data_IF_232115413994
#
_entry.id   IF_232115413994
#
_cell.length_a   1.000
_cell.length_b   1.000
_cell.length_c   1.000
_cell.angle_alpha   90.00
_cell.angle_beta   90.00
_cell.angle_gamma   90.00
#
_symmetry.space_group_name_H-M   'P 1'
#
loop_
_entity.id
_entity.type
_entity.pdbx_description
1 polymer ?
#
# COMPACT_ATOMS: atom_id res chain seq x y z
N UNK A 1 -15.86 -11.25 -4.28
CA UNK A 1 -14.78 -10.07 -4.34
C UNK A 1 -14.32 -9.71 -2.54
N UNK A 2 -15.38 -9.83 -1.65
CA UNK A 2 -14.65 -9.66 -0.11
C UNK A 2 -13.63 -10.59 0.40
N UNK A 3 -13.92 -11.83 -0.37
CA UNK A 3 -13.02 -12.79 0.02
C UNK A 3 -11.49 -12.89 -0.61
N UNK A 4 -11.01 -12.30 -1.37
CA UNK A 4 -9.97 -11.60 -1.89
C UNK A 4 -9.26 -10.94 -1.07
N UNK A 5 -9.62 -10.34 0.40
CA UNK A 5 -8.93 -9.14 1.14
C UNK A 5 -7.97 -10.07 2.01
N UNK A 6 -8.39 -11.77 2.06
CA UNK A 6 -7.00 -12.52 2.62
C UNK A 6 -6.70 -13.02 0.83
N UNK A 7 -5.50 -12.89 0.48
CA UNK A 7 -5.18 -14.07 -0.41
C UNK A 7 -5.37 -15.57 -0.20
N UNK A 8 -5.73 -16.31 -1.36
CA UNK A 8 -6.07 -17.68 -0.94
C UNK A 8 -4.79 -18.67 -0.24
N UNK A 9 -3.68 -17.74 -0.80
CA UNK A 9 -2.44 -18.69 -0.23
C UNK A 9 -1.87 -18.26 1.15
N UNK A 10 -2.86 -17.72 2.04
CA UNK A 10 -2.60 -17.38 3.04
C UNK A 10 -3.60 -18.36 4.39
N UNK A 11 -3.19 -19.36 4.31
CA UNK A 11 -4.28 -20.68 5.22
C UNK A 11 -3.80 -20.53 6.51
N UNK A 12 -2.48 -19.79 7.55
CA UNK A 12 -2.39 -19.20 8.50
C UNK A 12 -1.66 -17.95 9.32
N UNK A 13 -2.72 -17.61 10.63
CA UNK A 13 -2.55 -16.86 10.72
C UNK A 13 -2.47 -16.63 12.35
N UNK A 14 -1.66 -15.99 13.05
CA UNK A 14 -2.17 -15.48 14.74
C UNK A 14 -2.61 -14.44 15.11
N UNK A 15 -3.24 -13.52 14.54
CA UNK A 15 -3.20 -12.28 15.01
C UNK A 15 -3.95 -11.60 13.93
N UNK A 16 -5.18 -10.81 13.50
CA UNK A 16 -5.69 -10.35 13.10
C UNK A 16 -6.60 -9.19 13.53
N UNK A 17 -7.17 -8.40 12.07
CA UNK A 17 -8.48 -7.87 12.09
C UNK A 17 -8.98 -7.76 10.90
N UNK A 18 -10.22 -7.10 10.65
CA UNK A 18 -10.94 -6.61 10.01
C UNK A 18 -12.61 -5.44 10.13
N UNK A 19 -12.21 -4.72 8.99
CA UNK A 19 -13.58 -3.84 9.20
C UNK A 19 -14.72 -4.43 8.38
N UNK A 20 -14.61 -5.52 7.29
CA UNK A 20 -15.42 -6.11 6.78
C UNK A 20 -16.44 -7.17 7.35
N UNK A 21 -17.62 -6.79 7.59
CA UNK A 21 -18.67 -7.42 8.16
C UNK A 21 -18.49 -9.00 7.41
N UNK A 22 -18.41 -9.35 6.26
CA UNK A 22 -18.49 -10.84 5.57
C UNK A 22 -17.10 -11.47 5.80
N UNK A 23 -16.16 -10.67 6.25
CA UNK A 23 -15.09 -11.75 7.13
C UNK A 23 -15.27 -11.58 8.86
N UNK A 24 -16.02 -11.43 9.31
CA UNK A 24 -15.79 -11.51 10.85
C UNK A 24 -15.73 -12.98 11.46
N UNK A 25 -14.92 -13.05 11.92
CA UNK A 25 -15.01 -14.69 12.76
C UNK A 25 -13.95 -14.32 13.93
N UNK A 26 -14.04 -15.39 15.08
CA UNK A 26 -14.00 -15.30 15.85
C UNK A 26 -12.08 -15.14 15.74
N UNK A 27 -11.49 -15.59 14.81
CA UNK A 27 -9.72 -15.21 14.43
C UNK A 27 -9.71 -14.30 13.65
N UNK A 28 -10.67 -13.62 13.07
CA UNK A 28 -10.36 -12.26 12.34
C UNK A 28 -11.38 -11.39 13.13
N UNK A 29 -11.80 -10.82 14.34
CA UNK A 29 -12.40 -10.05 14.85
C UNK A 29 -12.60 -8.92 14.28
N UNK A 30 -13.91 -8.57 14.32
CA UNK A 30 -14.60 -7.27 13.43
C UNK A 30 -14.41 -5.80 14.12
N UNK A 31 -13.90 -5.21 13.63
CA UNK A 31 -13.44 -4.07 14.17
C UNK A 31 -14.45 -2.49 13.24
N UNK A 32 -14.49 -1.33 13.87
CA UNK A 32 -15.28 -0.29 13.54
C UNK A 32 -14.22 0.32 11.92
N UNK A 33 -14.59 0.82 11.00
CA UNK A 33 -13.48 1.69 10.22
C UNK A 33 -13.54 3.00 10.56
N UNK A 34 -13.68 3.35 11.82
CA UNK A 34 -13.17 4.44 12.39
C UNK A 34 -11.32 4.88 12.75
N UNK A 35 -10.79 6.21 13.13
CA UNK A 35 -10.17 6.36 12.96
C UNK A 35 -9.37 6.30 14.79
N UNK A 36 -10.56 6.20 15.65
CA UNK A 36 -9.79 5.56 16.97
C UNK A 36 -10.03 3.64 17.30
N UNK A 37 -10.61 3.10 16.28
CA UNK A 37 -10.14 1.62 16.43
C UNK A 37 -9.00 1.15 15.62
N UNK A 38 -8.90 1.82 14.37
CA UNK A 38 -7.95 1.55 13.63
C UNK A 38 -6.45 2.51 13.79
N UNK A 39 -6.65 2.79 14.99
CA UNK A 39 -5.00 3.62 15.66
C UNK A 39 -4.67 4.11 14.37
N UNK A 40 -5.68 4.90 13.78
CA UNK A 40 -5.43 6.66 12.90
C UNK A 40 -4.47 7.61 13.51
N UNK A 41 -2.96 8.10 13.29
CA UNK A 41 -2.73 8.80 13.77
C UNK A 41 -2.05 9.61 12.33
N UNK A 42 -1.20 11.20 12.63
CA UNK A 42 -0.13 11.60 11.87
C UNK A 42 -1.17 12.23 10.23
N UNK A 43 -2.33 12.47 10.78
CA UNK A 43 -3.72 13.11 9.34
C UNK A 43 -2.96 14.03 9.25
N UNK A 44 -3.32 14.27 7.79
CA UNK A 44 -2.88 15.53 6.77
C UNK A 44 -3.40 16.37 7.04
N UNK A 45 -3.37 17.53 7.80
CA UNK A 45 -4.53 18.72 8.16
C UNK A 45 -5.34 19.32 7.23
N UNK A 46 -4.78 19.77 6.13
CA UNK A 46 -5.26 20.56 5.08
C UNK A 46 -5.96 19.31 3.83
N UNK A 47 -6.56 18.14 4.39
CA UNK A 47 -7.83 17.36 3.68
C UNK A 47 -8.23 16.41 4.88
N UNK A 48 -9.52 15.90 4.54
CA UNK A 48 -10.43 15.04 5.21
C UNK A 48 -10.56 13.91 4.75
N UNK A 49 -10.59 12.96 5.17
CA UNK A 49 -11.12 10.73 4.91
C UNK A 49 -12.35 10.96 5.56
N UNK A 50 -13.67 11.27 5.10
CA UNK A 50 -15.04 11.44 6.14
C UNK A 50 -15.47 10.04 5.96
N UNK A 51 -15.83 9.62 6.58
CA UNK A 51 -16.43 8.23 6.47
C UNK A 51 -17.86 8.53 6.15
N UNK A 52 -18.40 8.16 4.59
CA UNK A 52 -19.58 8.14 4.19
C UNK A 52 -20.22 7.18 3.79
N UNK A 53 -21.39 7.06 3.57
CA UNK A 53 -21.65 5.81 2.17
C UNK A 53 -21.61 5.83 1.59
N UNK A 54 -21.01 4.88 0.14
CA UNK A 54 -20.18 5.21 -1.10
C UNK A 54 -21.52 4.85 -2.02
N UNK A 55 -21.28 5.44 -3.24
CA UNK A 55 -22.23 5.30 -4.05
C UNK A 55 -22.51 3.97 -4.78
N UNK A 56 -23.57 3.72 -4.93
CA UNK A 56 -23.64 2.26 -5.70
C UNK A 56 -22.82 1.90 -7.07
N UNK A 57 -22.12 0.44 -6.09
CA UNK A 57 -21.87 -0.31 -7.65
C UNK A 57 -22.34 -0.08 -9.22
N UNK A 58 -21.70 0.28 -10.33
CA UNK A 58 -21.73 0.23 -11.43
C UNK A 58 -21.68 -1.37 -11.73
N UNK A 59 -22.52 -2.13 -11.83
CA UNK A 59 -22.95 -3.55 -11.72
C UNK A 59 -23.23 -2.92 -13.19
N UNK A 60 -22.91 -3.81 -14.22
CA UNK A 60 -22.52 -4.43 -15.55
C UNK A 60 -23.41 -5.26 -15.20
N UNK A 61 -24.72 -5.37 -16.72
CA UNK A 61 -25.46 -6.15 -17.03
C UNK A 61 -24.74 -7.77 -17.01
N UNK A 62 -23.52 -8.04 -16.64
CA UNK A 62 -23.10 -9.86 -16.14
C UNK A 62 -23.08 -9.80 -15.17
N UNK A 63 -23.75 -11.21 -14.67
CA UNK A 63 -24.31 -11.48 -13.98
C UNK A 63 -23.13 -12.88 -13.05
N UNK A 64 -22.23 -12.38 -13.48
CA UNK A 64 -20.90 -13.96 -12.93
C UNK A 64 -20.19 -12.72 -11.40
N UNK A 65 -20.83 -11.78 -10.49
CA UNK A 65 -19.80 -11.29 -9.59
C UNK A 65 -20.11 -11.79 -8.06
N UNK A 66 -19.81 -12.90 -7.61
CA UNK A 66 -19.27 -13.85 -6.62
C UNK A 66 -18.92 -12.00 -5.26
N UNK A 67 -20.44 -11.39 -5.53
CA UNK A 67 -20.04 -9.92 -5.03
C UNK A 67 -20.35 -9.92 -3.48
N UNK A 68 -19.80 -10.13 -2.53
CA UNK A 68 -19.91 -10.24 -0.86
C UNK A 68 -20.02 -8.58 -1.18
N UNK A 69 -22.01 -8.32 -0.38
CA UNK A 69 -22.30 -7.49 -0.57
C UNK A 69 -21.36 -5.66 -0.14
N UNK A 70 -21.63 -4.54 -1.09
CA UNK A 70 -20.77 -3.61 -1.21
C UNK A 70 -20.40 -2.74 0.07
N UNK A 71 -19.18 -2.03 0.90
CA UNK A 71 -19.49 -1.47 1.58
C UNK A 71 -20.11 -1.00 2.22
N UNK A 72 -20.83 -0.82 3.60
CA UNK A 72 -21.70 0.38 3.77
C UNK A 72 -21.13 1.39 4.34
N UNK A 73 -20.17 1.76 4.93
CA UNK A 73 -19.32 2.51 5.32
C UNK A 73 -17.71 2.47 4.33
N UNK A 74 -17.36 4.20 3.83
CA UNK A 74 -16.00 4.47 3.20
C UNK A 74 -15.38 5.41 3.55
N UNK A 75 -14.50 5.06 4.06
CA UNK A 75 -13.38 6.91 3.59
C UNK A 75 -13.43 7.19 2.29
N UNK A 76 -13.99 8.56 2.31
CA UNK A 76 -14.09 9.53 0.87
C UNK A 76 -12.49 10.11 0.56
N UNK A 77 -12.16 10.23 -0.66
CA UNK A 77 -10.99 11.06 -1.16
C UNK A 77 -11.73 12.11 -1.91
N UNK A 78 -11.62 13.59 -1.61
CA UNK A 78 -11.98 14.56 -2.63
C UNK A 78 -10.88 14.44 -3.40
N UNK A 79 -10.64 14.69 -4.76
CA UNK A 79 -9.66 15.70 -5.51
C UNK A 79 -10.10 16.34 -6.43
N UNK A 80 -9.75 17.98 -5.87
CA UNK A 80 -10.85 19.24 -6.44
C UNK A 80 -9.99 19.06 -7.86
N UNK A 81 -10.62 20.09 -8.48
CA UNK A 81 -9.85 20.23 -10.24
C UNK A 81 -8.84 21.31 -9.48
N UNK A 82 -7.32 20.90 -10.24
CA UNK A 82 -5.96 21.72 -10.09
C UNK A 82 -6.01 21.03 -8.69
N UNK A 83 -5.83 20.37 -7.94
CA UNK A 83 -5.25 19.62 -7.51
C UNK A 83 -4.39 18.43 -7.90
N UNK A 84 -3.33 18.58 -7.12
CA UNK A 84 -2.17 18.00 -7.19
C UNK A 84 -1.49 16.82 -6.17
N UNK A 85 -0.98 17.76 -4.93
CA UNK A 85 -0.83 16.76 -4.06
C UNK A 85 -1.15 17.75 -3.25
N UNK A 86 -1.46 16.84 -1.62
CA UNK A 86 -1.85 17.64 -0.38
C UNK A 86 -1.22 19.13 0.34
N UNK A 87 0.04 19.27 -0.47
CA UNK A 87 0.83 20.57 0.34
C UNK A 87 0.88 21.47 -0.90
N UNK A 88 0.02 21.11 -1.58
CA UNK A 88 -0.14 22.15 -2.99
C UNK A 88 -1.29 23.08 -2.63
N UNK A 89 -1.34 24.37 -3.88
CA UNK A 89 -2.23 25.23 -3.59
C UNK A 89 -3.74 24.72 -3.29
N UNK A 90 -4.44 24.06 -4.10
CA UNK A 90 -5.51 23.37 -3.89
C UNK A 90 -5.32 21.57 -3.30
N UNK A 91 -5.65 21.33 -2.43
CA UNK A 91 -5.40 19.92 -1.69
C UNK A 91 -6.15 18.82 -2.00
N UNK A 92 -5.62 18.14 -2.17
CA UNK A 92 -6.74 16.81 -2.45
C UNK A 92 -6.28 15.58 -2.10
N UNK A 93 -7.20 14.92 -2.18
CA UNK A 93 -7.01 13.46 -1.78
C UNK A 93 -7.30 13.37 0.08
N UNK A 94 -6.26 12.59 0.42
CA UNK A 94 -5.80 12.74 2.06
C UNK A 94 -4.65 11.92 2.27
N UNK A 95 -4.15 12.11 3.76
CA UNK A 95 -3.09 11.60 3.97
C UNK A 95 -3.23 11.13 5.30
N UNK A 96 -2.99 9.80 6.18
CA UNK A 96 -2.74 9.26 7.14
C UNK A 96 -2.56 8.19 7.64
N UNK A 97 -1.97 7.58 8.52
CA UNK A 97 -1.24 6.19 8.71
C UNK A 97 -1.89 5.39 10.07
N UNK A 98 -2.34 4.10 9.43
CA UNK A 98 -2.90 3.33 10.39
C UNK A 98 -1.98 1.94 10.99
N UNK A 99 -2.19 2.01 12.68
CA UNK A 99 -1.36 1.09 13.10
C UNK A 99 -1.83 -0.19 13.17
N UNK A 100 -3.77 -0.52 13.26
CA UNK A 100 -4.52 -1.56 12.79
C UNK A 100 -5.05 -1.65 14.34
N UNK A 101 -5.88 -2.98 14.19
CA UNK A 101 -6.45 -2.76 15.69
C UNK A 101 -6.48 -3.67 16.64
N UNK A 102 -7.35 -3.54 18.00
CA UNK A 102 -7.17 -4.91 18.62
C UNK A 102 -6.14 -5.66 18.81
N UNK A 103 -5.65 -6.86 19.22
CA UNK A 103 -4.24 -7.95 19.56
C UNK A 103 -3.23 -7.48 18.06
N UNK A 104 -3.86 -7.27 16.80
CA UNK A 104 -3.03 -7.10 15.49
C UNK A 104 -1.82 -5.88 16.03
N UNK A 105 -2.48 -4.67 16.55
CA UNK A 105 -1.46 -3.44 16.39
C UNK A 105 -0.45 -3.87 17.63
N UNK A 106 -0.87 -4.25 19.02
CA UNK A 106 0.46 -4.31 19.94
C UNK A 106 1.45 -5.78 19.43
N UNK A 107 0.84 -6.67 18.42
CA UNK A 107 1.76 -7.28 17.69
C UNK A 107 2.41 -7.39 16.46
N UNK A 108 1.85 -6.51 16.25
CA UNK A 108 3.27 -5.49 14.89
C UNK A 108 3.57 -4.53 15.47
N UNK A 109 3.62 -3.66 16.12
CA UNK A 109 4.43 -3.12 16.74
C UNK A 109 5.84 -3.99 18.13
N UNK A 110 5.08 -4.96 18.30
CA UNK A 110 5.90 -6.63 18.87
C UNK A 110 7.06 -6.69 17.61
N UNK A 111 7.03 -6.84 16.56
CA UNK A 111 7.91 -6.82 15.64
C UNK A 111 7.94 -8.13 14.87
N UNK A 112 6.59 -8.04 14.70
CA UNK A 112 5.40 -9.22 13.45
C UNK A 112 6.80 -8.76 12.21
N UNK A 113 7.15 -9.58 11.71
CA UNK A 113 7.81 -9.80 10.64
C UNK A 113 6.88 -10.55 9.17
N UNK A 114 5.61 -11.04 9.12
CA UNK A 114 5.20 -11.18 8.13
C UNK A 114 3.70 -11.14 8.10
N UNK A 115 3.73 -9.90 7.49
CA UNK A 115 1.88 -9.27 7.39
C UNK A 115 1.17 -8.93 6.22
N UNK A 116 -0.05 -9.44 6.03
CA UNK A 116 -0.92 -9.07 5.20
C UNK A 116 -1.85 -7.75 5.74
N UNK A 117 -1.48 -6.78 4.47
CA UNK A 117 -2.08 -5.33 4.57
C UNK A 117 -3.72 -5.70 3.44
N UNK A 118 -4.57 -5.60 3.54
CA UNK A 118 -5.48 -5.28 2.54
C UNK A 118 -6.59 -4.01 2.44
N UNK A 119 -7.47 -3.96 1.47
CA UNK A 119 -8.53 -2.80 1.57
C UNK A 119 -9.01 -3.22 0.08
N UNK A 120 -10.94 -2.65 0.34
CA UNK A 120 -11.64 -2.52 -0.59
C UNK A 120 -11.70 -0.86 -1.24
N UNK A 121 -11.33 -0.69 -2.76
CA UNK A 121 -11.45 0.75 -3.36
C UNK A 121 -12.28 0.97 -4.29
N UNK A 122 -12.88 2.34 -4.16
CA UNK A 122 -13.42 2.33 -6.01
C UNK A 122 -13.17 3.87 -6.35
N UNK A 123 -12.58 4.10 -7.50
CA UNK A 123 -12.94 5.43 -8.10
C UNK A 123 -13.83 5.90 -8.69
N UNK A 124 -14.15 7.09 -8.98
CA UNK A 124 -15.55 7.11 -9.59
C UNK A 124 -16.16 6.97 -10.64
N UNK A 125 -17.26 6.97 -11.30
CA UNK A 125 -16.98 6.73 -12.65
C UNK A 125 -16.77 7.68 -13.47
N UNK A 126 -16.34 7.23 -14.74
CA UNK A 126 -15.10 8.61 -15.55
C UNK A 126 -14.23 8.88 -15.60
N UNK A 127 -13.52 8.27 -14.24
CA UNK A 127 -12.33 8.64 -13.82
C UNK A 127 -11.31 9.10 -14.79
N UNK A 128 -10.55 10.00 -15.00
CA UNK A 128 -9.61 10.70 -15.66
C UNK A 128 -8.50 10.77 -14.98
N UNK A 129 -7.13 9.61 -15.50
CA UNK A 129 -6.45 9.36 -15.30
C UNK A 129 -5.32 9.98 -14.69
N UNK A 130 -5.19 11.59 -15.65
CA UNK A 130 -3.85 12.18 -16.15
C UNK A 130 -2.73 11.36 -16.31
N UNK A 131 -1.92 11.81 -15.51
CA UNK A 131 -0.35 11.08 -15.75
C UNK A 131 -0.29 10.10 -14.34
N UNK A 132 -0.99 10.38 -13.70
CA UNK A 132 -0.60 9.53 -12.07
C UNK A 132 -1.19 10.14 -10.95
N UNK A 133 -1.28 9.19 -9.75
CA UNK A 133 -1.45 9.43 -8.79
C UNK A 133 -1.06 8.29 -7.33
N UNK A 134 -1.33 8.66 -6.40
CA UNK A 134 -0.52 7.59 -5.27
C UNK A 134 -2.30 6.87 -4.41
N UNK A 135 -2.30 5.43 -4.21
CA UNK A 135 -3.20 4.97 -3.65
C UNK A 135 -2.47 4.26 -1.87
N UNK A 136 -3.02 4.21 -1.02
CA UNK A 136 -3.33 3.22 0.78
C UNK A 136 -2.09 2.23 -0.15
N UNK A 137 -0.78 2.15 0.83
CA UNK A 137 0.56 0.90 1.11
C UNK A 137 0.77 0.42 2.22
N UNK A 138 1.40 -0.33 2.35
CA UNK A 138 2.26 -0.89 3.33
C UNK A 138 3.55 0.31 4.02
N UNK A 139 3.97 0.44 5.09
CA UNK A 139 4.74 1.27 5.38
C UNK A 139 5.74 0.63 6.94
N UNK A 140 7.01 0.51 6.92
CA UNK A 140 7.73 0.16 8.36
C UNK A 140 9.06 1.70 8.38
N UNK A 141 9.91 1.08 9.67
CA UNK A 141 11.02 1.61 10.12
C UNK A 141 11.58 1.66 11.22
N UNK A 142 12.78 2.08 11.38
CA UNK A 142 13.37 1.93 12.89
C UNK A 142 12.17 3.23 13.65
N UNK A 143 11.26 2.75 14.51
CA UNK A 143 10.85 3.82 15.25
C UNK A 143 10.43 5.02 14.68
N UNK A 144 10.44 6.57 14.70
CA UNK A 144 9.85 7.50 13.83
C UNK A 144 10.43 7.79 12.66
N UNK A 145 11.42 7.04 11.94
CA UNK A 145 12.10 7.03 11.07
C UNK A 145 11.35 6.42 9.87
N UNK A 146 10.11 5.64 10.38
CA UNK A 146 9.55 4.81 9.69
C UNK A 146 8.56 5.87 8.45
N UNK A 147 8.27 7.10 9.39
CA UNK A 147 7.29 8.38 7.91
C UNK A 147 8.30 9.24 7.58
N UNK A 148 9.79 8.40 7.44
CA UNK A 148 10.74 9.50 6.32
C UNK A 148 10.79 9.13 4.90
N UNK A 149 10.39 7.53 4.73
CA UNK A 149 10.82 6.94 3.33
C UNK A 149 9.25 7.86 2.52
N UNK A 150 9.03 8.92 2.38
CA UNK A 150 8.42 9.39 1.57
C UNK A 150 8.50 10.83 0.46
N UNK A 151 8.24 11.44 -0.85
CA UNK A 151 8.66 12.60 -1.69
C UNK A 151 9.97 12.21 -1.42
N UNK A 152 11.09 13.35 -2.03
CA UNK A 152 12.12 13.49 -2.19
C UNK A 152 13.01 12.80 -1.38
N UNK A 153 13.07 12.72 -0.31
CA UNK A 153 14.21 13.08 1.09
C UNK A 153 14.69 11.51 1.24
N UNK A 154 16.48 12.23 0.95
CA UNK A 154 17.34 10.70 0.55
C UNK A 154 17.87 10.03 1.84
N UNK A 155 18.19 10.93 3.14
CA UNK A 155 18.51 10.71 4.62
C UNK A 155 17.88 9.86 4.90
N UNK A 156 18.51 8.82 5.28
CA UNK A 156 18.13 7.39 6.43
C UNK A 156 17.02 6.46 5.64
N UNK A 157 17.37 6.22 4.09
CA UNK A 157 16.44 5.42 3.30
C UNK A 157 16.75 4.20 3.47
N UNK A 158 17.82 3.67 4.10
CA UNK A 158 18.14 2.34 4.89
C UNK A 158 17.31 2.37 6.32
N UNK A 159 16.77 3.61 7.02
CA UNK A 159 16.02 3.01 8.03
C UNK A 159 14.60 3.05 7.96
N UNK A 160 13.85 2.82 6.90
CA UNK A 160 12.73 2.52 6.21
C UNK A 160 12.25 1.84 4.91
N UNK A 161 10.79 2.07 5.01
CA UNK A 161 10.66 1.28 3.79
C UNK A 161 8.79 1.63 3.19
N UNK A 162 8.77 2.44 2.40
CA UNK A 162 7.34 3.14 1.82
C UNK A 162 6.82 1.89 0.60
N UNK A 163 5.66 1.11 0.78
CA UNK A 163 5.44 0.51 -1.02
C UNK A 163 4.28 0.82 -1.58
N UNK A 164 3.82 1.43 -2.12
CA UNK A 164 2.57 1.87 -2.38
C UNK A 164 2.00 1.86 -3.86
N UNK A 165 1.14 1.56 -3.76
CA UNK A 165 0.42 1.56 -5.51
C UNK A 165 0.37 3.23 -6.32
N UNK A 166 0.57 3.36 -7.52
CA UNK A 166 0.25 4.27 -8.34
C UNK A 166 -0.66 3.97 -9.19
N UNK A 167 -1.24 4.53 -9.92
CA UNK A 167 -2.19 4.89 -11.07
C UNK A 167 -1.10 5.90 -11.89
N UNK A 168 -1.37 5.48 -13.40
CA UNK A 168 -0.41 6.35 -14.43
C UNK A 168 -1.89 6.44 -15.36
N UNK A 169 -1.36 7.12 -16.70
CA UNK A 169 -1.91 7.16 -17.74
C UNK A 169 -2.85 5.99 -18.26
N UNK A 170 -4.01 6.20 -18.88
CA UNK A 170 -4.72 5.24 -18.86
C UNK A 170 -5.28 3.85 -17.78
N UNK A 171 -4.99 4.06 -16.86
CA UNK A 171 -5.28 3.27 -15.87
C UNK A 171 -4.28 2.01 -15.04
N UNK A 172 -2.94 2.51 -16.10
CA UNK A 172 -1.78 1.28 -15.73
C UNK A 172 -1.11 1.36 -14.58
N UNK A 173 -1.15 0.68 -13.60
CA UNK A 173 -1.10 -0.15 -12.25
C UNK A 173 0.50 0.08 -12.12
N UNK A 174 1.17 0.77 -11.18
CA UNK A 174 2.28 0.41 -10.51
C UNK A 174 2.84 0.47 -9.15
N UNK A 175 3.46 -0.61 -8.48
CA UNK A 175 3.98 -0.54 -7.28
C UNK A 175 5.21 0.77 -7.39
N UNK A 176 4.86 1.32 -6.26
CA UNK A 176 5.80 2.45 -6.22
C UNK A 176 7.03 2.49 -4.98
N UNK A 177 8.04 2.07 -4.57
CA UNK A 177 8.22 1.57 -3.95
C UNK A 177 9.64 2.59 -3.19
N UNK A 178 9.94 2.10 -1.86
CA UNK A 178 10.90 3.23 -0.73
C UNK A 178 11.98 2.18 -0.43
N UNK A 179 12.73 1.35 -0.82
CA UNK A 179 13.66 0.37 0.13
C UNK A 179 14.84 1.07 0.42
N UNK A 180 15.50 0.50 1.12
CA UNK A 180 16.82 0.60 1.15
C UNK A 180 17.91 0.47 -0.28
N UNK A 181 18.10 1.59 -0.73
CA UNK A 181 19.10 2.23 -1.89
C UNK A 181 20.60 1.13 -2.10
N UNK A 182 19.79 -0.17 -2.34
CA UNK A 182 21.61 -1.16 -2.74
C UNK A 182 21.43 -1.84 -4.25
N UNK A 183 22.04 -1.97 -4.74
CA UNK A 183 22.41 -2.54 -5.87
C UNK A 183 21.54 -4.10 -5.83
N UNK A 184 21.74 -5.11 -4.56
CA UNK A 184 20.97 -6.22 -4.69
C UNK A 184 19.70 -5.67 -4.60
N UNK A 185 19.10 -4.68 -4.17
CA UNK A 185 17.16 -4.02 -4.48
C UNK A 185 17.22 -3.98 -5.51
N UNK A 186 18.03 -2.89 -6.10
CA UNK A 186 17.40 -2.01 -7.75
C UNK A 186 17.50 -3.40 -8.79
N UNK A 187 18.62 -4.34 -8.72
CA UNK A 187 18.40 -5.80 -9.31
C UNK A 187 17.15 -6.62 -9.30
N UNK A 188 17.15 -6.88 -8.21
CA UNK A 188 15.61 -7.61 -7.95
C UNK A 188 14.38 -6.52 -8.31
N UNK A 189 14.31 -5.26 -8.00
CA UNK A 189 13.25 -4.54 -8.05
C UNK A 189 13.21 -4.22 -10.06
N UNK A 190 14.22 -4.15 -10.28
CA UNK A 190 14.24 -3.65 -12.15
C UNK A 190 14.13 -4.89 -12.93
N UNK A 191 14.40 -6.59 -12.30
CA UNK A 191 13.85 -7.37 -13.09
C UNK A 191 11.84 -7.52 -13.04
N UNK A 192 11.36 -6.87 -12.13
CA UNK A 192 9.97 -6.87 -12.30
C UNK A 192 9.16 -6.54 -13.75
N UNK A 193 8.64 -7.13 -14.53
CA UNK A 193 8.11 -7.18 -15.70
C UNK A 193 6.27 -6.53 -15.61
N UNK A 194 5.90 -5.59 -16.28
CA UNK A 194 6.34 -5.25 -17.60
C UNK A 194 7.49 -4.23 -17.76
N UNK A 195 7.25 -3.51 -17.03
CA UNK A 195 8.28 -1.91 -16.78
C UNK A 195 8.62 -1.35 -15.83
N UNK A 196 9.84 -1.70 -15.70
CA UNK A 196 10.78 -1.21 -13.87
C UNK A 196 11.39 0.01 -14.01
N UNK A 197 11.56 0.68 -13.41
CA UNK A 197 12.35 1.93 -13.35
C UNK A 197 12.79 3.07 -12.26
N UNK A 198 14.15 2.30 -12.13
CA UNK A 198 14.83 3.28 -10.70
C UNK A 198 14.90 4.87 -10.90
N UNK A 199 14.57 5.44 -9.66
CA UNK A 199 14.73 6.70 -9.70
C UNK A 199 15.24 7.21 -8.07
N UNK A 200 16.44 7.13 -7.92
CA UNK A 200 16.95 7.60 -6.81
C UNK A 200 16.79 8.62 -5.57
N UNK A 201 16.06 9.34 -6.60
CA UNK A 201 15.91 11.10 -6.30
C UNK A 201 14.34 10.79 -5.61
N UNK A 202 13.56 9.40 -5.93
CA UNK A 202 12.00 9.31 -5.32
C UNK A 202 11.80 7.65 -4.71
N UNK A 203 10.86 7.16 -5.40
CA UNK A 203 10.46 5.87 -5.42
C UNK A 203 11.00 5.15 -6.89
N UNK A 204 11.26 3.86 -6.75
CA UNK A 204 11.12 2.75 -7.99
C UNK A 204 10.33 2.45 -8.27
N UNK A 205 9.57 3.11 -9.91
CA UNK A 205 8.08 2.09 -10.32
C UNK A 205 8.51 0.52 -10.49
N UNK A 206 8.00 -0.35 -10.24
CA UNK A 206 8.10 -1.75 -10.61
C UNK A 206 6.63 -2.14 -11.32
N UNK A 207 6.90 -2.57 -12.17
CA UNK A 207 5.94 -3.34 -12.71
C UNK A 207 4.89 -2.57 -13.45
N UNK A 208 5.36 -1.16 -13.87
CA UNK A 208 4.34 -0.32 -14.62
C UNK A 208 3.42 -1.17 -15.76
N UNK A 209 2.06 -1.16 -15.61
CA UNK A 209 1.39 -1.93 -16.37
C UNK A 209 1.19 -3.62 -16.21
N UNK A 210 1.32 -3.67 -15.39
CA UNK A 210 1.25 -5.43 -14.51
C UNK A 210 -0.28 -5.04 -14.53
N UNK A 211 -0.99 -4.48 -14.57
CA UNK A 211 -2.57 -4.79 -13.78
C UNK A 211 -2.63 -3.14 -14.38
N UNK A 212 -4.04 -3.07 -14.59
CA UNK A 212 -4.85 -1.76 -14.19
C UNK A 212 -6.30 -1.00 -13.54
N UNK A 213 -6.37 -0.26 -13.00
CA UNK A 213 -7.24 -0.16 -12.23
C UNK A 213 -8.63 0.45 -12.80
N UNK A 214 -8.86 0.27 -14.16
CA UNK A 214 -9.76 0.43 -15.01
C UNK A 214 -11.03 -0.79 -14.45
N UNK A 215 -10.34 -1.98 -13.44
CA UNK A 215 -11.18 -2.65 -12.19
C UNK A 215 -11.67 -2.29 -11.45
N UNK A 216 -11.40 -0.91 -10.85
CA UNK A 216 -11.80 -0.38 -9.53
C UNK A 216 -12.85 1.07 -10.04
N UNK A 217 -12.87 1.70 -11.79
CA UNK A 217 -13.81 2.55 -11.85
C UNK A 217 -14.99 2.04 -11.91
N UNK A 218 -15.91 2.91 -11.09
CA UNK A 218 -17.31 3.09 -10.69
C UNK A 218 -17.90 1.52 -10.10
N UNK A 219 -17.20 0.84 -9.74
CA UNK A 219 -16.62 -0.91 -8.66
C UNK A 219 -16.00 -0.50 -7.82
N UNK A 220 -15.92 -1.98 -6.82
CA UNK A 220 -15.11 -2.36 -5.70
C UNK A 220 -14.44 -3.22 -6.29
N UNK A 221 -12.49 -2.86 -6.14
CA UNK A 221 -11.90 -3.64 -6.14
C UNK A 221 -11.27 -3.90 -5.10
N UNK A 222 -10.46 -5.22 -4.50
CA UNK A 222 -9.43 -5.48 -3.05
C UNK A 222 -8.44 -5.01 -4.12
N UNK A 223 -7.47 -4.72 -2.53
CA UNK A 223 -5.90 -4.59 -3.15
C UNK A 223 -5.69 -4.83 -1.71
N UNK A 224 -4.38 -6.14 -2.02
CA UNK A 224 -4.00 -6.56 -0.71
C UNK A 224 -2.00 -6.59 -1.29
N UNK A 225 -1.81 -6.58 0.02
CA UNK A 225 0.07 -6.63 0.15
C UNK A 225 0.21 -7.73 0.94
N UNK A 226 1.53 -8.49 0.69
CA UNK A 226 1.79 -9.08 1.70
C UNK A 226 3.55 -8.97 1.86
N UNK A 227 4.52 -9.14 2.97
CA UNK A 227 4.99 -7.95 2.71
C UNK A 227 6.14 -9.32 4.41
N UNK A 228 7.36 -10.00 4.07
CA UNK A 228 7.94 -10.84 4.98
C UNK A 228 9.34 -9.58 4.69
N UNK A 229 9.78 -9.41 6.02
CA UNK A 229 11.01 -8.75 6.82
C UNK A 229 12.31 -9.90 6.43
N UNK A 230 13.22 -9.44 5.87
CA UNK A 230 14.69 -10.12 5.96
C UNK A 230 14.87 -10.51 7.65
N UNK A 231 15.49 -11.58 7.91
CA UNK A 231 16.68 -11.19 8.99
C UNK A 231 17.91 -10.83 8.46
N UNK A 232 18.24 -9.74 9.90
CA UNK A 232 19.27 -8.88 10.27
C UNK A 232 20.48 -9.45 10.84
N UNK A 233 21.71 -9.38 10.09
CA UNK A 233 23.03 -10.16 10.31
C UNK A 233 23.13 -11.78 10.42
N UNK A 234 22.30 -12.47 9.66
CA UNK A 234 22.97 -13.61 9.53
C UNK A 234 23.91 -13.13 8.23
N UNK A 235 24.78 -14.60 8.43
CA UNK A 235 25.65 -15.05 6.94
C UNK A 235 25.02 -14.82 5.47
N UNK A 236 23.34 -15.16 5.87
CA UNK A 236 22.40 -14.93 4.85
C UNK A 236 21.70 -13.78 5.01
N UNK A 237 21.91 -12.19 5.72
CA UNK A 237 21.49 -11.35 6.05
C UNK A 237 22.29 -10.46 5.47
N UNK A 238 21.95 -9.58 4.17
CA UNK A 238 22.38 -8.14 3.68
C UNK A 238 23.36 -7.44 4.31
N UNK A 239 24.58 -8.05 4.10
CA UNK A 239 25.63 -6.80 5.15
C UNK A 239 25.35 -5.41 5.14
N UNK A 240 26.29 -5.61 6.17
CA UNK A 240 27.12 -3.35 6.59
C UNK A 240 27.78 -3.41 5.61
N UNK A 241 27.36 -2.56 4.60
CA UNK A 241 28.61 -1.81 3.84
C UNK A 241 29.56 -1.26 4.42
N UNK A 242 30.87 -2.10 5.00
CA UNK A 242 31.83 -1.57 4.53
C UNK A 242 32.59 -1.37 3.11
N UNK A 243 32.64 -0.42 2.64
CA UNK A 243 33.57 0.07 1.49
C UNK A 243 34.76 -0.65 1.68
N UNK A 244 34.85 -1.58 0.55
CA UNK A 244 35.78 -2.40 0.24
C UNK A 244 36.31 -3.84 0.06
N UNK A 245 34.79 -4.70 1.08
CA UNK A 245 34.60 -6.08 0.37
C UNK A 245 33.74 -6.53 -1.06
N UNK A 246 34.29 -7.83 -1.60
CA UNK A 246 33.61 -8.00 -2.92
C UNK A 246 31.92 -8.86 -2.21
N UNK A 247 31.39 -8.19 -3.45
CA UNK A 247 29.51 -8.50 -2.90
C UNK A 247 29.61 -9.95 -2.70
N UNK A 248 29.44 -10.62 -1.33
CA UNK A 248 29.31 -11.78 -1.40
C UNK A 248 27.35 -11.49 -1.54
N UNK A 249 26.85 -12.18 -2.31
CA UNK A 249 25.20 -12.41 -2.24
C UNK A 249 24.71 -14.18 -1.62
N UNK A 250 24.43 -13.53 -0.16
CA UNK A 250 23.88 -13.98 0.42
C UNK A 250 22.51 -14.21 0.99
N UNK A 251 21.70 -14.84 0.89
CA UNK A 251 20.33 -14.66 0.68
C UNK A 251 19.21 -13.50 1.07
N UNK A 252 19.18 -12.38 0.74
CA UNK A 252 18.49 -11.46 1.47
C UNK A 252 16.79 -12.33 1.33
N UNK A 253 15.89 -12.42 1.95
CA UNK A 253 14.85 -13.58 2.01
C UNK A 253 13.78 -12.47 2.15
N UNK A 254 13.46 -11.06 2.24
CA UNK A 254 12.81 -10.53 2.16
C UNK A 254 11.90 -10.51 0.96
N UNK A 255 10.36 -10.86 1.11
CA UNK A 255 9.20 -11.01 0.04
C UNK A 255 8.33 -9.56 0.31
N UNK A 256 7.70 -9.57 -0.97
CA UNK A 256 7.29 -8.52 -1.55
C UNK A 256 6.06 -9.10 -2.29
N UNK A 257 4.38 -9.24 -2.05
CA UNK A 257 3.70 -9.70 -3.20
C UNK A 257 2.51 -8.94 -2.85
N UNK A 258 1.71 -8.23 -4.43
CA UNK A 258 0.46 -7.27 -4.02
C UNK A 258 -0.50 -8.30 -5.38
N UNK A 259 -1.35 -7.85 -4.33
CA UNK A 259 -2.55 -8.56 -5.67
C UNK A 259 -4.18 -7.44 -5.84
N UNK A 260 -3.97 -7.84 -6.91
CA UNK A 260 -5.62 -6.91 -7.41
C UNK A 260 -6.75 -7.76 -7.63
N UNK A 261 -8.10 -7.59 -6.73
CA UNK A 261 -9.41 -8.69 -6.91
C UNK A 261 -9.07 -10.24 -7.01
N UNK A 262 -7.67 -10.43 -6.14
CA UNK A 262 -7.40 -11.82 -5.79
C UNK A 262 -6.23 -12.56 -6.41
N UNK A 263 -5.97 -11.72 -7.45
CA UNK A 263 -4.46 -12.53 -8.32
C UNK A 263 -3.35 -11.28 -7.98
N UNK A 264 -2.35 -12.24 -8.04
CA UNK A 264 -1.44 -11.60 -7.89
C UNK A 264 -0.29 -11.13 -8.88
N UNK A 265 0.02 -9.79 -8.84
CA UNK A 265 0.63 -9.13 -10.17
C UNK A 265 1.76 -8.21 -9.90
N UNK A 266 1.64 -8.29 -8.74
CA UNK A 266 3.53 -8.17 -8.57
C UNK A 266 3.86 -9.31 -7.58
N UNK A 267 5.45 -10.26 -8.19
CA UNK A 267 6.40 -10.70 -6.52
C UNK A 267 7.22 -10.29 -7.07
N UNK A 268 8.10 -10.01 -5.70
CA UNK A 268 9.36 -9.76 -5.69
C UNK A 268 9.85 -10.65 -4.17
N UNK A 269 11.02 -11.65 -4.92
CA UNK A 269 11.65 -12.39 -3.47
C UNK A 269 12.89 -11.52 -3.89
N UNK A 270 13.61 -12.25 -2.83
CA UNK A 270 15.10 -12.02 -2.10
C UNK A 270 15.48 -10.06 -1.86
N UNK A 271 14.35 -9.52 -1.18
CA UNK A 271 14.62 -8.21 -1.17
C UNK A 271 15.24 -7.91 0.67
N UNK A 272 16.80 -7.00 0.67
CA UNK A 272 16.58 -6.33 1.47
C UNK A 272 15.47 -5.01 2.22
N UNK A 273 15.21 -5.31 2.79
CA UNK A 273 13.59 -4.28 3.46
C UNK A 273 14.14 -3.76 4.64
N UNK A 274 15.22 -4.26 5.64
CA UNK A 274 15.80 -3.70 6.82
C UNK A 274 17.10 -4.19 6.70
N UNK A 275 18.03 -3.26 7.62
CA UNK A 275 19.55 -3.57 8.11
C UNK A 275 19.58 -3.53 9.56
N UNK A 276 17.92 -3.78 10.54
CA UNK A 276 18.41 -3.49 11.77
C UNK A 276 16.81 -4.03 12.46
N UNK A 277 17.13 -4.81 13.50
CA UNK A 277 15.84 -5.29 13.89
C UNK A 277 15.01 -4.07 14.63
N UNK A 278 15.42 -3.15 14.78
CA UNK A 278 14.97 -2.40 15.51
C UNK A 278 13.70 -2.03 13.69
N UNK A 279 14.38 -1.68 12.67
CA UNK A 279 13.41 -1.63 12.01
C UNK A 279 12.07 -2.81 12.02
N UNK A 280 10.74 -1.93 11.90
CA UNK A 280 10.23 -3.31 11.58
C UNK A 280 8.46 -2.83 10.93
N UNK A 281 7.84 -3.65 10.78
CA UNK A 281 6.57 -3.36 9.79
C UNK A 281 5.72 -2.02 10.38
N UNK A 282 4.63 -1.23 10.34
CA UNK A 282 4.03 0.06 11.03
C UNK A 282 3.24 0.07 10.62
N UNK A 283 2.23 -0.82 9.93
CA UNK A 283 1.20 -0.67 9.36
C UNK A 283 1.06 0.05 8.15
N UNK A 284 0.02 0.54 7.73
CA UNK A 284 -0.45 1.17 6.45
C UNK A 284 -0.36 2.37 6.17
N UNK A 285 -0.10 3.32 5.16
CA UNK A 285 0.32 4.36 4.93
C UNK A 285 -1.01 4.70 3.79
N UNK A 286 -2.14 5.17 4.31
CA UNK A 286 -3.37 5.72 3.52
C UNK A 286 -3.20 6.81 3.04
N UNK A 287 -2.87 7.10 1.92
CA UNK A 287 -2.48 8.73 1.33
C UNK A 287 -2.84 8.16 -0.32
N UNK A 288 -3.75 9.10 -0.36
CA UNK A 288 -4.19 9.35 -1.91
C UNK A 288 -4.28 10.69 -2.46
N UNK A 289 -3.76 11.19 -3.33
CA UNK A 289 -3.58 12.07 -3.96
C UNK A 289 -3.40 11.84 -5.67
N UNK A 290 -3.69 13.47 -6.16
CA UNK A 290 -2.82 13.13 -8.10
C UNK A 290 -1.59 13.38 -7.94
N UNK A 291 -0.76 13.61 -8.62
CA UNK A 291 0.26 14.59 -9.03
C UNK A 291 1.52 13.49 -8.96
N UNK A 292 2.99 13.90 -8.43
CA UNK A 292 3.56 14.71 -9.48
C UNK A 292 4.14 16.15 -8.66
N UNK A 293 4.80 17.06 -9.35
CA UNK A 293 4.63 18.80 -8.79
C UNK A 293 4.46 19.72 -9.93
N UNK A 294 4.12 18.62 -11.18
CA UNK A 294 3.75 20.38 -11.97
C UNK A 294 2.30 19.89 -12.39
N UNK A 295 1.36 21.05 -12.81
CA UNK A 295 0.06 21.13 -13.49
C UNK A 295 -0.15 20.67 -14.38
N UNK A 296 0.49 19.52 -15.49
CA UNK A 296 0.46 18.75 -15.93
C UNK A 296 -0.15 16.93 -15.30
N UNK A 297 0.03 17.26 -13.71
CA UNK A 297 -0.78 16.33 -13.05
C UNK A 297 -2.29 16.39 -12.33
N UNK A 298 -2.32 17.75 -12.75
CA UNK A 298 -3.42 18.19 -11.40
C UNK A 298 -4.77 17.45 -11.94
N UNK A 299 -5.65 17.35 -11.21
CA UNK A 299 -7.14 16.14 -11.48
C UNK A 299 -7.81 17.35 -12.56
N UNK A 300 -8.29 17.16 -13.38
CA UNK A 300 -8.92 17.94 -14.23
C UNK A 300 -10.35 18.56 -14.26
N UNK A 301 -10.64 17.30 -13.17
CA UNK A 301 -12.30 17.55 -12.65
C UNK A 301 -12.22 17.60 -11.26
N UNK A 302 -12.97 17.68 -10.45
CA UNK A 302 -13.29 17.34 -9.65
C UNK A 302 -13.80 16.01 -9.51
N UNK A 303 -12.85 14.59 -8.61
CA UNK A 303 -13.09 13.48 -8.90
C UNK A 303 -13.20 12.89 -6.99
N UNK A 304 -13.62 11.82 -7.05
CA UNK A 304 -13.69 11.18 -5.51
C UNK A 304 -13.57 9.79 -6.06
N UNK A 305 -12.95 8.92 -4.83
CA UNK A 305 -12.24 7.68 -4.25
C UNK A 305 -13.30 7.35 -2.96
N UNK A 306 -12.86 5.87 -2.90
CA UNK A 306 -13.46 5.47 -1.39
C UNK A 306 -12.47 4.22 -1.13
N UNK A 307 -12.57 4.09 -0.20
CA UNK A 307 -12.01 2.95 0.72
C UNK A 307 -12.19 2.53 1.49
N UNK A 308 -12.39 1.60 1.60
CA UNK A 308 -13.07 0.43 2.77
C UNK A 308 -12.63 -0.90 3.44
N UNK A 309 -13.07 -1.63 4.29
CA UNK A 309 -12.91 -2.88 4.55
C UNK A 309 -11.21 -3.45 4.83
N UNK A 310 -10.86 -2.20 5.74
CA UNK A 310 -9.40 -2.44 5.85
C UNK A 310 -9.48 -3.64 7.07
N UNK A 311 -8.52 -4.84 6.61
CA UNK A 311 -8.01 -5.85 7.20
C UNK A 311 -6.38 -6.04 7.37
N UNK A 312 -6.11 -6.77 8.38
CA UNK A 312 -4.90 -7.01 8.24
C UNK A 312 -4.95 -8.37 9.17
N UNK A 313 -3.49 -9.20 8.70
CA UNK A 313 -2.96 -10.23 9.02
C UNK A 313 -1.65 -10.47 9.39
N UNK A 314 -0.81 -11.04 10.82
CA UNK A 314 -0.17 -11.49 10.99
C UNK A 314 0.30 -13.08 10.34
N UNK A 315 0.88 -13.07 9.64
CA UNK A 315 1.06 -14.35 9.20
C UNK A 315 1.49 -15.21 9.54
N UNK A 316 1.92 -16.69 10.13
CA UNK A 316 2.54 -17.62 10.75
C UNK A 316 3.89 -18.10 9.98
#
# INVERSE_FOLDING_TARGET
MAMHLIPDSIHAYHSAFTTCPALASPRLPLHTLDDADLGVHNVTSRTTHRLVAPPDSHTGSDSDSEDSTAPARAWEAVYPAGSINPSGAIPGGFGFYVAGAGAFAPALEGGAQHVVVSYRMMLQGGWEWVKGGKLPGIFGGDGKLSYACTGGRKDNRCKCFNIRPMWRANGQGELYTYLPLTDHNRERQLAVPPTSKANPDYGFSLGRGAFNFDVAVGRWATVAFRLKLNTVGSEDGCVHLNHGSPPVSHSCQGELEFWINGRSVIKVTGLMLRDSEASRIKGAHFQTFFGGHTEDWASPKEQKAWFADVTGLIVE
#
